data_IF_485519260160
#
_entry.id   IF_485519260160
#
_cell.length_a   1.000
_cell.length_b   1.000
_cell.length_c   1.000
_cell.angle_alpha   90.00
_cell.angle_beta   90.00
_cell.angle_gamma   90.00
#
_symmetry.space_group_name_H-M   'P 1'
#
loop_
_entity.id
_entity.type
_entity.pdbx_description
1 polymer ?
#
# COMPACT_ATOMS: atom_id res chain seq x y z
N UNK A 1 58.02 -1.94 -34.57
CA UNK A 1 56.00 -1.87 -33.81
C UNK A 1 55.68 -0.75 -34.38
N UNK A 2 55.09 -0.74 -35.29
CA UNK A 2 54.28 0.17 -35.95
C UNK A 2 53.16 -0.53 -36.59
N UNK A 3 52.65 -1.33 -36.66
CA UNK A 3 51.28 -2.01 -37.67
C UNK A 3 50.50 -2.47 -36.95
N UNK A 4 50.16 -2.32 -35.45
CA UNK A 4 48.83 -2.85 -34.36
C UNK A 4 48.22 -1.62 -33.86
N UNK A 5 48.31 0.00 -34.14
CA UNK A 5 47.84 0.76 -33.78
C UNK A 5 46.46 1.08 -34.69
N UNK A 6 46.60 0.72 -35.82
CA UNK A 6 46.13 1.68 -37.13
C UNK A 6 44.50 0.28 -37.08
N UNK A 7 44.93 -0.72 -36.58
CA UNK A 7 43.51 -1.37 -37.23
C UNK A 7 42.59 -1.30 -35.47
N UNK A 8 43.13 -1.09 -34.12
CA UNK A 8 41.85 -0.75 -33.61
C UNK A 8 41.33 1.11 -33.62
N UNK A 9 42.08 1.26 -33.96
CA UNK A 9 41.20 2.89 -34.53
C UNK A 9 39.96 2.99 -35.33
N UNK A 10 40.08 1.96 -36.33
CA UNK A 10 39.41 1.57 -37.65
C UNK A 10 37.69 1.17 -36.84
N UNK A 11 38.20 -0.05 -36.01
CA UNK A 11 36.85 -0.92 -35.56
C UNK A 11 36.27 0.18 -34.60
N UNK A 12 36.77 1.25 -33.95
CA UNK A 12 35.39 2.03 -33.05
C UNK A 12 35.08 3.14 -33.75
N UNK A 13 35.33 3.43 -35.38
CA UNK A 13 34.71 4.29 -36.08
C UNK A 13 33.47 3.57 -36.79
N UNK A 14 33.98 2.19 -37.13
CA UNK A 14 32.39 1.78 -37.73
C UNK A 14 31.76 1.16 -36.80
N UNK A 15 31.81 0.84 -35.65
CA UNK A 15 30.58 0.48 -34.65
C UNK A 15 29.86 1.62 -34.57
N UNK A 16 30.85 3.20 -34.48
CA UNK A 16 30.01 3.96 -33.99
C UNK A 16 29.31 4.65 -35.21
N UNK A 17 29.72 4.41 -36.29
CA UNK A 17 28.82 5.11 -37.41
C UNK A 17 27.42 4.20 -37.96
N UNK A 18 27.87 2.14 -37.69
CA UNK A 18 26.97 1.50 -37.91
C UNK A 18 25.28 1.84 -37.02
N UNK A 19 26.17 2.04 -35.61
CA UNK A 19 24.94 1.99 -34.39
C UNK A 19 24.05 3.19 -34.81
N UNK A 20 24.62 4.83 -35.67
CA UNK A 20 24.23 6.02 -35.63
C UNK A 20 23.09 5.55 -36.69
N UNK A 21 23.40 4.91 -37.76
CA UNK A 21 22.77 4.72 -39.03
C UNK A 21 21.86 3.69 -38.74
N UNK A 22 21.98 2.56 -37.78
CA UNK A 22 20.95 2.18 -37.62
C UNK A 22 19.98 2.48 -36.57
N UNK A 23 19.99 3.57 -35.42
CA UNK A 23 19.71 4.11 -34.79
C UNK A 23 19.07 5.10 -35.21
N UNK A 24 19.07 5.46 -36.38
CA UNK A 24 18.28 6.62 -37.46
C UNK A 24 17.73 5.79 -38.29
N UNK A 25 17.68 5.14 -38.86
CA UNK A 25 16.73 3.90 -39.83
C UNK A 25 15.98 3.80 -38.65
N UNK A 26 16.05 3.25 -37.82
CA UNK A 26 15.28 2.47 -36.75
C UNK A 26 13.73 3.62 -36.55
N UNK A 27 14.37 5.03 -35.87
CA UNK A 27 13.43 5.94 -35.74
C UNK A 27 12.46 6.43 -37.12
N UNK A 28 13.35 6.49 -38.15
CA UNK A 28 12.60 7.04 -39.73
C UNK A 28 11.39 6.12 -40.37
N UNK A 29 11.45 4.24 -39.49
CA UNK A 29 11.17 3.78 -40.19
C UNK A 29 9.42 3.31 -39.26
N UNK A 30 9.89 3.85 -38.04
CA UNK A 30 9.07 3.60 -36.71
C UNK A 30 8.55 5.06 -35.90
N UNK A 31 8.25 6.40 -37.14
CA UNK A 31 7.62 7.39 -36.25
C UNK A 31 7.36 7.77 -34.72
N UNK A 32 6.38 6.15 -35.00
CA UNK A 32 5.77 6.22 -33.54
C UNK A 32 6.78 5.80 -32.31
N UNK A 33 8.12 5.12 -32.31
CA UNK A 33 8.85 4.91 -31.08
C UNK A 33 9.21 5.89 -30.48
N UNK A 34 8.43 7.09 -30.11
CA UNK A 34 8.41 7.89 -28.93
C UNK A 34 7.44 8.02 -27.97
N UNK A 35 8.41 7.82 -26.92
CA UNK A 35 8.21 7.79 -25.21
C UNK A 35 7.96 5.96 -25.03
N UNK A 36 8.76 5.04 -24.08
CA UNK A 36 8.62 3.77 -23.23
C UNK A 36 6.88 5.07 -22.33
N UNK A 37 5.81 4.00 -23.01
CA UNK A 37 4.58 4.59 -22.26
C UNK A 37 4.84 3.54 -21.02
N UNK A 38 5.40 4.56 -19.80
CA UNK A 38 5.73 4.30 -18.49
C UNK A 38 4.28 3.95 -17.57
N UNK A 39 3.73 3.45 -18.06
CA UNK A 39 2.27 2.85 -17.01
C UNK A 39 3.05 1.43 -16.41
N UNK A 40 4.19 1.61 -15.30
CA UNK A 40 4.20 0.85 -14.14
C UNK A 40 3.65 1.15 -13.22
N UNK A 41 2.51 2.14 -13.09
CA UNK A 41 1.71 2.33 -12.19
C UNK A 41 0.84 1.14 -11.85
N UNK A 42 0.66 0.48 -10.56
CA UNK A 42 -0.43 -0.47 -10.10
C UNK A 42 -1.23 0.32 -8.89
N UNK A 43 -2.61 0.22 -9.18
CA UNK A 43 -3.62 0.12 -8.18
C UNK A 43 -4.21 -0.77 -8.08
N UNK A 44 -4.64 -0.54 -6.54
CA UNK A 44 -5.46 -1.63 -5.51
C UNK A 44 -6.60 -1.44 -5.19
N UNK A 45 -7.62 -1.64 -4.69
CA UNK A 45 -8.52 -1.49 -4.25
C UNK A 45 -8.73 -2.81 -2.62
N UNK A 46 -9.44 -2.03 -1.62
CA UNK A 46 -9.94 -2.23 -0.14
C UNK A 46 -11.03 -2.12 0.36
N UNK A 47 -12.37 -2.88 -0.29
CA UNK A 47 -13.54 -2.66 0.48
C UNK A 47 -13.86 -3.28 1.69
N UNK A 48 -13.87 -2.20 3.00
CA UNK A 48 -14.07 -2.57 4.20
C UNK A 48 -16.07 -2.67 3.86
N UNK A 49 -16.15 -4.26 3.98
CA UNK A 49 -17.68 -4.54 4.27
C UNK A 49 -18.38 -4.63 5.44
N UNK A 50 -19.65 -4.36 6.03
CA UNK A 50 -20.13 -4.38 7.66
C UNK A 50 -20.01 -5.73 7.80
N UNK A 51 -19.23 -5.89 8.90
CA UNK A 51 -19.22 -7.69 9.41
C UNK A 51 -20.87 -7.73 10.29
N UNK A 52 -21.09 -8.84 9.89
CA UNK A 52 -22.60 -9.53 11.05
C UNK A 52 -22.34 -9.13 11.86
N UNK A 53 -21.67 -8.99 12.95
CA UNK A 53 -21.23 -9.04 14.24
C UNK A 53 -20.11 -7.68 14.28
N UNK A 54 -20.73 -6.36 14.71
CA UNK A 54 -20.03 -5.74 15.17
C UNK A 54 -20.56 -4.08 14.82
N UNK A 55 -20.06 -2.91 15.20
CA UNK A 55 -20.90 -1.61 14.64
C UNK A 55 -20.63 -1.74 13.50
N UNK A 56 -21.36 -1.19 12.50
CA UNK A 56 -21.24 -1.02 10.92
C UNK A 56 -20.10 -0.01 10.22
N UNK A 57 -19.24 -0.73 10.46
CA UNK A 57 -17.88 0.20 10.21
C UNK A 57 -17.68 -0.27 8.51
N UNK A 58 -17.52 0.46 7.68
CA UNK A 58 -17.37 0.51 6.57
C UNK A 58 -16.65 1.52 5.55
N UNK A 59 -15.98 1.13 4.47
CA UNK A 59 -14.98 2.09 3.71
C UNK A 59 -14.90 1.64 2.89
N UNK A 60 -14.21 2.42 1.82
CA UNK A 60 -13.19 2.02 0.54
C UNK A 60 -11.89 2.50 0.41
N UNK A 61 -11.30 2.00 0.66
CA UNK A 61 -9.52 2.02 0.49
C UNK A 61 -9.05 1.67 -1.16
N UNK A 62 -8.30 2.78 -1.96
CA UNK A 62 -7.39 3.05 -2.78
C UNK A 62 -6.21 3.11 -2.47
N UNK A 63 -5.27 2.07 -3.34
CA UNK A 63 -3.69 1.92 -2.94
C UNK A 63 -3.24 2.47 -4.37
N UNK A 64 -2.50 3.11 -4.15
CA UNK A 64 -1.40 3.57 -5.69
C UNK A 64 0.01 3.58 -5.43
N UNK A 65 0.46 2.91 -6.54
CA UNK A 65 2.22 3.03 -6.67
C UNK A 65 2.41 3.17 -7.96
N UNK A 66 3.55 4.30 -8.20
CA UNK A 66 3.78 4.78 -9.49
C UNK A 66 4.49 3.62 -10.01
N UNK A 67 5.70 3.24 -9.53
CA UNK A 67 6.98 2.21 -9.39
C UNK A 67 7.23 1.46 -8.02
N UNK A 68 8.12 0.46 -8.69
CA UNK A 68 7.85 -0.32 -7.64
C UNK A 68 9.63 0.51 -6.73
N UNK A 69 9.54 1.09 -6.88
CA UNK A 69 10.98 2.46 -5.75
C UNK A 69 10.14 3.66 -5.46
N UNK A 70 8.78 3.48 -5.58
CA UNK A 70 8.13 4.70 -4.65
C UNK A 70 7.06 4.44 -3.87
N UNK A 71 6.62 5.30 -2.81
CA UNK A 71 5.90 5.18 -1.85
C UNK A 71 4.08 4.67 -2.11
N UNK A 72 3.78 4.00 -1.57
CA UNK A 72 2.53 3.18 -2.05
C UNK A 72 1.66 4.69 -0.98
N UNK A 73 0.72 5.11 -1.92
CA UNK A 73 -0.16 6.25 -1.23
C UNK A 73 -1.71 5.22 -1.43
N UNK A 74 -2.11 5.61 0.09
CA UNK A 74 -3.44 4.51 0.44
C UNK A 74 -4.20 6.07 0.76
N UNK A 75 -5.35 6.32 -0.14
CA UNK A 75 -6.81 7.24 0.07
C UNK A 75 -7.95 6.35 -0.10
N UNK A 76 -8.64 7.08 0.81
CA UNK A 76 -10.32 6.92 1.20
C UNK A 76 -11.00 7.37 2.15
N UNK A 77 -11.93 6.67 2.79
CA UNK A 77 -12.78 7.37 3.76
C UNK A 77 -13.18 5.80 4.61
N UNK A 78 -13.46 5.94 6.12
CA UNK A 78 -13.95 4.87 6.76
C UNK A 78 -14.76 5.36 7.92
N UNK A 79 -16.51 5.02 7.54
CA UNK A 79 -17.14 5.31 8.38
C UNK A 79 -17.75 4.50 9.57
N UNK A 80 -18.46 4.76 10.53
CA UNK A 80 -19.19 4.15 11.48
C UNK A 80 -18.35 3.42 12.56
N UNK A 81 -16.68 4.17 12.98
CA UNK A 81 -15.61 4.66 13.59
C UNK A 81 -16.38 5.25 15.27
N UNK A 82 -15.90 4.77 16.10
CA UNK A 82 -15.73 5.78 17.12
C UNK A 82 -15.25 6.74 16.83
N UNK A 83 -15.28 7.78 17.42
CA UNK A 83 -14.40 9.06 17.38
C UNK A 83 -13.05 9.15 18.31
N UNK A 84 -11.76 9.28 17.77
CA UNK A 84 -10.64 9.05 18.02
C UNK A 84 -9.28 8.41 17.51
N UNK A 85 -8.59 7.80 17.28
CA UNK A 85 -7.56 7.09 16.86
C UNK A 85 -7.98 5.38 16.73
N UNK A 86 -7.50 5.20 15.73
CA UNK A 86 -8.08 3.49 15.57
C UNK A 86 -6.59 2.94 14.68
N UNK A 87 -5.78 1.68 15.59
CA UNK A 87 -4.82 0.92 14.67
C UNK A 87 -5.43 0.44 13.23
N UNK A 88 -4.04 0.73 12.24
CA UNK A 88 -4.39 0.62 10.83
C UNK A 88 -3.30 0.03 10.43
N UNK A 89 -3.20 -1.37 9.75
CA UNK A 89 -2.53 -2.33 9.38
C UNK A 89 -2.60 -3.30 8.42
N UNK A 90 -1.80 -3.68 7.69
CA UNK A 90 -1.47 -4.89 6.68
C UNK A 90 -1.19 -6.02 7.63
N UNK A 91 -2.58 -6.93 7.44
CA UNK A 91 -1.99 -8.25 7.87
C UNK A 91 -1.60 -9.58 7.23
N UNK A 92 -1.56 -10.33 7.73
CA UNK A 92 -0.30 -11.65 6.55
C UNK A 92 -1.65 -12.03 5.50
N UNK A 93 -2.54 -12.49 6.10
CA UNK A 93 -3.75 -12.92 4.61
C UNK A 93 -4.53 -12.53 4.24
N UNK A 94 -5.18 -12.41 3.20
CA UNK A 94 -6.33 -12.15 3.03
C UNK A 94 -7.81 -12.56 3.57
N UNK A 95 -8.76 -11.73 3.53
CA UNK A 95 -10.20 -12.60 4.15
C UNK A 95 -11.47 -12.57 3.07
N UNK A 96 -11.94 -13.76 2.84
CA UNK A 96 -13.16 -13.88 2.47
C UNK A 96 -14.42 -12.73 2.59
N UNK A 97 -14.34 -11.78 1.67
CA UNK A 97 -15.37 -10.70 1.77
C UNK A 97 -16.80 -11.05 2.30
N UNK A 98 -16.77 -13.05 2.16
CA UNK A 98 -18.69 -12.87 2.69
C UNK A 98 -18.17 -13.64 4.04
N UNK A 99 -17.32 -13.82 4.62
CA UNK A 99 -17.86 -14.48 6.08
C UNK A 99 -17.10 -13.33 7.37
N UNK A 100 -16.69 -12.17 6.82
CA UNK A 100 -15.79 -10.96 7.24
C UNK A 100 -15.23 -11.38 8.72
N UNK A 101 -14.43 -12.81 8.76
CA UNK A 101 -14.21 -12.76 10.21
C UNK A 101 -12.67 -11.88 9.94
N UNK A 102 -12.40 -10.94 10.38
CA UNK A 102 -11.27 -10.65 10.38
C UNK A 102 -10.11 -11.24 11.09
N UNK A 103 -10.32 -11.81 11.98
CA UNK A 103 -9.18 -13.18 12.73
C UNK A 103 -8.56 -14.07 11.69
N UNK A 104 -9.23 -14.50 10.42
CA UNK A 104 -8.53 -14.91 9.15
C UNK A 104 -7.35 -14.10 9.10
N UNK A 105 -7.38 -13.10 8.78
CA UNK A 105 -6.50 -12.53 8.27
C UNK A 105 -4.83 -12.20 9.25
N UNK A 106 -5.36 -13.24 10.45
CA UNK A 106 -4.01 -13.61 11.53
C UNK A 106 -3.12 -12.35 11.87
N UNK A 107 -1.69 -12.47 11.77
CA UNK A 107 -0.88 -11.83 12.36
C UNK A 107 -0.66 -10.70 11.54
N UNK A 108 0.09 -9.20 11.86
CA UNK A 108 0.56 -7.76 11.23
C UNK A 108 1.26 -9.03 10.66
N UNK A 109 1.15 -8.20 8.80
CA UNK A 109 2.35 -8.89 7.83
C UNK A 109 3.89 -8.21 8.32
N UNK A 110 4.27 -9.79 8.46
CA UNK A 110 6.41 -9.33 8.96
C UNK A 110 6.33 -10.11 8.21
N UNK A 111 7.54 -10.01 7.27
CA UNK A 111 8.15 -11.03 6.32
C UNK A 111 9.86 -10.48 6.97
N UNK A 112 10.07 -9.63 8.06
CA UNK A 112 11.27 -9.37 8.33
C UNK A 112 11.97 -9.98 9.86
N UNK A 113 10.62 -10.19 10.77
CA UNK A 113 10.81 -10.73 12.12
C UNK A 113 10.87 -9.76 12.87
N UNK A 114 10.31 -7.98 12.50
CA UNK A 114 10.85 -7.30 13.68
C UNK A 114 9.44 -7.17 14.76
N UNK A 115 9.75 -6.54 16.06
CA UNK A 115 8.82 -6.13 16.32
C UNK A 115 7.91 -4.81 15.76
N UNK A 116 6.41 -4.88 16.59
CA UNK A 116 5.32 -3.97 15.77
C UNK A 116 6.42 -2.63 16.16
N UNK A 117 5.97 -1.47 15.16
CA UNK A 117 6.65 -0.38 15.57
C UNK A 117 5.44 1.10 15.13
N UNK A 118 6.22 1.64 15.11
CA UNK A 118 5.70 3.37 14.31
C UNK A 118 5.98 3.05 13.09
N UNK A 119 5.33 4.14 11.93
CA UNK A 119 5.68 4.11 10.30
C UNK A 119 6.75 4.27 9.96
N UNK A 120 7.41 5.34 10.98
CA UNK A 120 8.32 6.00 10.27
C UNK A 120 9.78 5.01 10.82
N UNK A 121 9.28 4.09 11.70
CA UNK A 121 10.30 3.20 12.34
C UNK A 121 11.44 2.48 11.02
N UNK A 122 13.02 2.55 11.39
CA UNK A 122 13.08 1.60 10.42
C UNK A 122 13.50 -0.32 10.53
N UNK A 123 12.60 -0.49 11.95
CA UNK A 123 12.45 -1.95 11.78
C UNK A 123 11.15 -1.62 12.62
N UNK A 124 10.28 -2.24 11.87
CA UNK A 124 8.96 -2.06 12.08
C UNK A 124 8.14 -3.73 11.49
N UNK A 125 6.95 -3.86 12.26
CA UNK A 125 6.12 -4.67 10.88
C UNK A 125 6.50 -4.25 9.55
N UNK A 126 6.36 -5.06 8.21
CA UNK A 126 5.78 -4.31 7.08
C UNK A 126 4.85 -3.95 6.85
N UNK A 127 3.54 -4.21 7.63
CA UNK A 127 2.22 -3.81 7.95
C UNK A 127 1.60 -3.03 8.59
N UNK A 128 2.84 -2.44 9.32
CA UNK A 128 2.05 -1.32 10.80
C UNK A 128 1.98 0.17 9.93
N UNK A 129 0.88 0.45 9.57
CA UNK A 129 0.57 1.67 9.11
C UNK A 129 0.07 2.76 10.19
N UNK A 130 0.24 2.22 11.56
CA UNK A 130 -0.07 2.93 12.89
C UNK A 130 -1.66 3.53 12.61
N UNK A 131 -1.98 4.80 12.90
CA UNK A 131 -3.31 4.97 13.13
C UNK A 131 -3.94 6.23 12.18
N UNK A 132 -5.32 5.49 11.60
CA UNK A 132 -5.90 6.72 11.37
C UNK A 132 -7.25 7.33 12.55
N UNK A 133 -7.43 8.94 12.08
CA UNK A 133 -8.30 9.76 13.34
C UNK A 133 -9.88 9.35 12.48
N UNK A 134 -10.68 9.02 13.66
CA UNK A 134 -12.21 9.04 13.30
C UNK A 134 -12.37 10.65 13.59
N UNK A 135 -13.12 11.50 12.79
CA UNK A 135 -13.83 12.76 13.84
C UNK A 135 -15.35 12.33 13.79
N UNK A 136 -16.09 13.27 14.59
CA UNK A 136 -17.29 13.25 14.28
C UNK A 136 -17.88 13.55 13.34
N UNK A 137 -19.32 12.49 12.46
CA UNK A 137 -19.45 12.65 11.57
C UNK A 137 -20.72 13.53 11.43
N UNK A 138 -20.80 14.55 11.14
CA UNK A 138 -21.75 15.62 10.87
C UNK A 138 -23.03 15.46 9.94
N UNK A 139 -22.51 14.36 9.05
CA UNK A 139 -23.55 13.89 8.41
C UNK A 139 -24.84 13.17 8.94
N UNK A 140 -24.64 12.60 10.00
CA UNK A 140 -25.51 11.33 10.46
C UNK A 140 -26.92 12.33 11.41
N UNK A 141 -28.05 12.27 11.01
CA UNK A 141 -29.15 12.61 11.90
C UNK A 141 -28.86 12.30 13.18
N UNK A 142 -28.67 13.32 14.20
CA UNK A 142 -29.01 13.51 15.61
C UNK A 142 -29.75 12.65 16.70
N UNK A 143 -30.48 11.54 15.73
CA UNK A 143 -31.48 10.82 16.24
C UNK A 143 -31.47 9.30 16.92
N UNK A 144 -29.55 8.84 16.47
CA UNK A 144 -28.96 7.68 17.32
C UNK A 144 -28.05 8.20 18.51
N UNK A 145 -29.06 8.33 19.59
CA UNK A 145 -28.83 8.43 20.94
C UNK A 145 -28.13 7.11 21.33
N UNK A 146 -27.14 6.87 20.45
CA UNK A 146 -25.97 5.33 20.89
C UNK A 146 -25.39 5.44 20.09
N UNK A 147 -24.02 6.30 20.53
CA UNK A 147 -22.35 6.52 19.91
C UNK A 147 -22.45 6.85 18.67
N UNK A 148 -21.78 8.43 19.17
CA UNK A 148 -21.06 9.13 17.73
C UNK A 148 -20.81 8.62 17.19
N UNK A 149 -21.29 7.90 15.38
CA UNK A 149 -20.51 7.76 14.87
C UNK A 149 -19.36 8.55 13.69
N UNK A 150 -18.32 8.04 13.83
CA UNK A 150 -17.20 9.00 13.33
C UNK A 150 -16.90 8.57 11.54
N UNK A 151 -15.94 9.59 10.88
CA UNK A 151 -15.37 9.12 9.78
C UNK A 151 -14.18 9.77 10.14
N UNK A 152 -13.11 8.44 8.91
CA UNK A 152 -11.53 9.21 8.87
C UNK A 152 -11.60 9.02 7.85
N UNK A 153 -10.83 9.63 7.17
CA UNK A 153 -10.14 10.34 5.80
C UNK A 153 -8.74 9.80 5.53
N UNK A 154 -8.54 8.45 4.99
CA UNK A 154 -7.21 8.38 4.91
C UNK A 154 -6.34 8.84 4.22
N UNK A 155 -5.24 9.55 4.53
CA UNK A 155 -4.36 9.78 3.16
C UNK A 155 -2.83 9.30 4.30
N UNK A 156 -2.46 8.27 3.28
CA UNK A 156 -1.08 7.73 4.01
C UNK A 156 -0.13 7.46 2.66
N UNK A 157 0.72 8.31 3.15
CA UNK A 157 2.01 7.78 2.35
C UNK A 157 3.45 6.59 3.02
N UNK A 158 3.78 5.58 2.58
CA UNK A 158 4.32 4.44 3.09
C UNK A 158 5.23 3.76 2.26
N UNK A 159 6.56 3.94 2.58
CA UNK A 159 7.92 3.42 1.94
C UNK A 159 8.07 1.94 2.12
N UNK A 160 7.38 1.35 2.95
CA UNK A 160 7.85 -0.38 3.40
C UNK A 160 6.57 -1.03 2.64
N UNK A 161 5.30 -0.92 3.01
CA UNK A 161 4.42 -1.80 2.03
C UNK A 161 4.99 -1.38 0.28
N UNK A 162 4.76 -2.58 -0.49
CA UNK A 162 4.42 -2.19 -1.93
C UNK A 162 3.56 -3.25 -2.52
N UNK A 163 3.19 -2.62 -3.91
CA UNK A 163 2.41 -3.66 -4.59
C UNK A 163 3.08 -4.31 -5.32
N UNK A 164 4.63 -5.10 -5.30
CA UNK A 164 5.24 -5.60 -6.25
C UNK A 164 6.10 -6.44 -4.86
N UNK A 165 6.82 -7.42 -5.23
CA UNK A 165 8.17 -7.92 -4.69
C UNK A 165 7.61 -8.59 -3.37
N UNK A 166 9.26 -8.42 -3.28
CA UNK A 166 8.40 -9.26 -1.73
C UNK A 166 7.74 -8.79 -0.73
N UNK A 167 7.69 -7.31 -0.37
CA UNK A 167 6.83 -6.76 0.42
C UNK A 167 5.35 -6.37 -0.26
N UNK A 168 5.08 -7.13 -1.28
CA UNK A 168 3.77 -7.01 -1.53
C UNK A 168 2.82 -7.03 -0.51
N UNK A 169 2.15 -6.23 -0.57
CA UNK A 169 0.01 -6.70 0.11
C UNK A 169 -0.71 -6.66 -0.44
N UNK A 170 -0.51 -6.88 -1.75
CA UNK A 170 -1.65 -7.79 -2.77
C UNK A 170 -1.91 -8.55 -2.27
N UNK A 171 -3.26 -9.17 -2.03
CA UNK A 171 -4.41 -10.54 -1.51
C UNK A 171 -4.11 -10.67 -0.16
N UNK A 172 -3.35 -9.66 0.29
CA UNK A 172 -3.18 -9.41 2.43
C UNK A 172 -4.16 -8.31 2.26
N UNK A 173 -4.62 -8.27 3.45
CA UNK A 173 -5.89 -7.64 4.26
C UNK A 173 -5.32 -6.57 5.01
N UNK A 174 -6.21 -4.99 4.90
CA UNK A 174 -6.15 -3.97 5.66
C UNK A 174 -6.88 -4.73 6.78
N UNK A 175 -6.95 -3.86 7.76
CA UNK A 175 -7.44 -4.32 9.12
C UNK A 175 -7.61 -2.90 9.90
N UNK A 176 -8.81 -2.57 10.55
CA UNK A 176 -9.27 -1.34 11.20
C UNK A 176 -9.49 -1.76 12.80
N UNK A 177 -8.39 -1.54 13.46
CA UNK A 177 -8.59 -1.74 15.06
C UNK A 177 -9.58 -1.07 16.17
N UNK A 178 -10.29 -1.62 16.94
CA UNK A 178 -11.17 -1.07 18.08
C UNK A 178 -10.41 0.24 18.87
N UNK A 179 -8.95 0.24 19.08
CA UNK A 179 -8.51 1.45 19.98
C UNK A 179 -7.09 1.87 18.86
N UNK A 180 -6.59 2.67 19.56
CA UNK A 180 -5.53 3.27 19.29
C UNK A 180 -4.00 2.38 19.20
N UNK A 181 -3.49 2.16 18.30
CA UNK A 181 -2.07 2.00 18.32
C UNK A 181 -1.22 2.18 18.91
N UNK A 182 -0.67 2.07 20.35
CA UNK A 182 0.54 2.51 20.92
C UNK A 182 1.96 2.92 19.97
N UNK A 183 2.15 2.13 19.18
CA UNK A 183 3.40 2.16 18.19
C UNK A 183 4.49 1.08 18.68
N UNK A 184 3.96 0.13 19.48
CA UNK A 184 5.06 -0.38 20.52
C UNK A 184 5.78 0.28 21.23
N UNK A 185 5.00 1.41 21.74
CA UNK A 185 5.68 1.87 23.22
C UNK A 185 4.87 2.10 24.38
N UNK A 186 4.04 0.84 24.53
CA UNK A 186 3.63 1.16 25.47
C UNK A 186 4.13 0.10 26.66
N UNK A 187 5.65 -0.98 25.89
CA UNK A 187 5.98 -1.29 27.25
C UNK A 187 5.67 -2.45 27.55
N UNK A 188 4.80 -3.01 27.16
CA UNK A 188 4.08 -4.69 27.27
C UNK A 188 4.31 -5.53 26.43
N UNK A 189 4.98 -6.88 25.87
CA UNK A 189 4.41 -7.41 25.21
C UNK A 189 3.50 -7.17 24.19
N UNK A 190 2.82 -7.00 24.50
CA UNK A 190 1.21 -7.22 23.33
C UNK A 190 1.78 -5.53 22.21
N UNK A 191 1.79 -4.74 23.07
CA UNK A 191 2.31 -3.54 22.41
C UNK A 191 3.79 -3.86 21.38
N UNK A 192 4.37 -4.64 22.25
CA UNK A 192 5.79 -4.98 20.57
C UNK A 192 4.87 -6.17 19.78
N UNK A 193 3.84 -6.37 19.62
CA UNK A 193 2.98 -7.34 18.92
C UNK A 193 2.23 -6.75 17.90
N UNK A 194 1.47 -5.83 18.56
CA UNK A 194 -0.01 -5.45 17.58
C UNK A 194 0.02 -3.99 18.01
N UNK A 195 0.84 -3.50 18.91
CA UNK A 195 1.00 -1.95 19.70
C UNK A 195 -0.84 -2.09 20.41
N UNK A 196 -1.14 -3.23 20.83
CA UNK A 196 -2.10 -3.11 21.88
C UNK A 196 -3.42 -2.27 21.29
N UNK A 197 -3.56 -2.72 20.54
CA UNK A 197 -4.80 -1.67 19.34
C UNK A 197 -6.39 -2.14 19.29
N UNK A 198 -6.30 -3.55 20.65
CA UNK A 198 -7.81 -4.23 20.72
C UNK A 198 -8.21 -5.24 19.46
N UNK A 199 -9.82 -5.08 19.30
CA UNK A 199 -10.33 -5.60 18.63
C UNK A 199 -10.61 -5.19 17.00
N UNK A 200 -10.75 -6.25 16.38
CA UNK A 200 -10.62 -6.20 14.71
C UNK A 200 -12.04 -5.20 14.34
N UNK A 201 -12.49 -4.57 13.91
CA UNK A 201 -13.50 -3.81 13.52
C UNK A 201 -14.39 -3.96 12.15
N UNK A 202 -13.11 -3.87 11.71
CA UNK A 202 -13.63 -4.16 9.59
C UNK A 202 -12.23 -4.68 9.08
N UNK A 203 -12.26 -5.28 7.95
CA UNK A 203 -11.23 -5.87 7.20
C UNK A 203 -11.66 -5.78 5.58
N UNK A 204 -10.26 -6.04 4.95
CA UNK A 204 -10.89 -5.92 3.88
C UNK A 204 -9.36 -6.43 2.98
N UNK A 205 -9.37 -7.67 1.67
CA UNK A 205 -8.67 -7.85 0.75
C UNK A 205 -8.62 -6.89 0.22
N UNK A 206 -6.71 -6.84 -0.49
CA UNK A 206 -6.48 -5.82 -1.39
C UNK A 206 -6.58 -6.33 -2.54
N UNK A 207 -6.88 -6.11 -3.41
CA UNK A 207 -7.19 -6.77 -5.33
C UNK A 207 -6.65 -5.61 -5.94
N UNK A 208 -5.85 -6.07 -7.04
CA UNK A 208 -5.23 -5.05 -8.08
C UNK A 208 -6.53 -4.72 -8.87
N UNK A 209 -6.51 -3.91 -9.23
CA UNK A 209 -7.77 -2.80 -9.82
C UNK A 209 -7.06 -2.15 -11.15
N UNK A 210 -7.92 -1.91 -12.47
CA UNK A 210 -7.30 -1.70 -13.47
C UNK A 210 -6.95 -0.17 -12.80
N UNK A 211 -5.61 0.76 -13.48
CA UNK A 211 -5.75 1.97 -13.12
C UNK A 211 -6.43 2.71 -14.29
N UNK A 212 -6.98 4.36 -13.22
CA UNK A 212 -8.09 4.83 -14.00
C UNK A 212 -7.23 5.36 -15.26
N UNK A 213 -8.12 4.84 -16.59
CA UNK A 213 -8.06 5.92 -17.47
C UNK A 213 -8.13 6.91 -17.31
N UNK A 214 -7.30 8.01 -17.25
CA UNK A 214 -6.89 9.93 -17.16
C UNK A 214 -7.53 9.72 -18.84
#
# INVERSE_FOLDING_TARGET
>A
MGKCIAYVAAAVVFIGIGALVAGLAVWYHHPGMTAFDTKEQRSAQCVLSKTSQGPGVEGTLYLEQLTPRTFVHITGNITGLSVGLHGFHVHEFGVDGASGKCLDAKAHYNPEGYNHSAPNATKRHVGDLGNIESVFDSSQDGNTLSGLSGIAYVDIKDHMISLWGKHSIVGRAIVVHEGKDDLGLGGTEVSLKTGDAGGRLACCTIFIVPSAST
#
